data_IF_897661209569
#
_entry.id   IF_897661209569
#
_cell.length_a   1.000
_cell.length_b   1.000
_cell.length_c   1.000
_cell.angle_alpha   90.00
_cell.angle_beta   90.00
_cell.angle_gamma   90.00
#
_symmetry.space_group_name_H-M   'P 1'
#
loop_
_entity.id
_entity.type
_entity.pdbx_description
1 polymer ?
#
# COMPACT_ATOMS: atom_id res chain seq x y z
N UNK A 1 -3.52 5.94 47.33
CA UNK A 1 -3.43 5.96 46.05
C UNK A 1 -2.94 4.92 45.52
N UNK A 2 -3.20 3.65 44.96
CA UNK A 2 -2.56 3.07 44.06
C UNK A 2 -3.12 3.08 42.63
N UNK A 3 -1.98 3.13 41.75
CA UNK A 3 -2.49 3.51 40.29
C UNK A 3 -2.26 2.19 39.87
N UNK A 4 -3.52 2.03 39.07
CA UNK A 4 -3.70 0.66 37.92
C UNK A 4 -2.60 0.94 36.67
N UNK A 5 -2.20 0.16 36.69
CA UNK A 5 -1.17 -0.48 35.22
C UNK A 5 -1.99 -0.11 33.90
N UNK A 6 -1.86 0.08 32.99
CA UNK A 6 -2.98 0.31 32.15
C UNK A 6 -2.85 -1.46 31.11
N UNK A 7 -4.09 -1.57 30.83
CA UNK A 7 -4.25 -2.87 30.35
C UNK A 7 -4.84 -2.67 29.13
N UNK A 8 -4.17 -1.47 28.43
CA UNK A 8 -4.65 -1.30 26.76
C UNK A 8 -3.08 -1.20 25.79
N UNK A 9 -2.96 -1.97 25.38
CA UNK A 9 -1.96 -2.71 24.51
C UNK A 9 -1.82 -4.04 23.76
N UNK A 10 -2.63 -5.38 24.22
CA UNK A 10 -2.65 -6.26 23.64
C UNK A 10 -3.25 -6.85 22.70
N UNK A 11 -4.99 -6.43 22.44
CA UNK A 11 -6.11 -6.79 21.87
C UNK A 11 -6.12 -5.84 20.65
N UNK A 12 -5.55 -4.69 20.25
CA UNK A 12 -5.41 -4.14 18.83
C UNK A 12 -4.31 -4.34 18.14
N UNK A 13 -3.03 -4.82 18.71
CA UNK A 13 -2.07 -5.39 17.95
C UNK A 13 -2.31 -6.68 17.54
N UNK A 14 -3.09 -7.79 17.96
CA UNK A 14 -3.52 -9.13 17.16
C UNK A 14 -4.80 -8.83 16.29
N UNK A 15 -5.50 -7.92 16.28
CA UNK A 15 -6.09 -7.52 15.15
C UNK A 15 -5.21 -6.84 13.51
N UNK A 16 -4.04 -6.71 14.21
CA UNK A 16 -3.36 -5.78 12.82
C UNK A 16 -2.02 -6.99 12.35
N UNK A 17 -2.08 -8.00 13.25
CA UNK A 17 -1.49 -8.84 12.74
C UNK A 17 -2.27 -9.97 11.68
N UNK A 18 -2.12 -10.17 10.86
CA UNK A 18 -2.67 -11.53 9.92
C UNK A 18 -1.99 -12.98 9.91
N UNK A 19 -2.61 -13.97 9.81
CA UNK A 19 -2.66 -15.45 10.65
C UNK A 19 -2.26 -15.86 9.40
N UNK A 20 -0.72 -16.64 9.10
CA UNK A 20 -0.19 -17.27 8.08
C UNK A 20 -1.17 -18.47 7.03
N UNK A 21 -2.54 -18.97 7.41
CA UNK A 21 -2.86 -19.83 7.21
C UNK A 21 -3.84 -18.59 6.42
N UNK A 22 -4.49 -17.89 6.42
CA UNK A 22 -5.56 -16.90 6.02
C UNK A 22 -4.83 -16.05 5.13
N UNK A 23 -3.75 -15.48 5.05
CA UNK A 23 -2.78 -14.97 3.61
C UNK A 23 -2.44 -16.05 2.61
N UNK A 24 -2.62 -17.54 3.01
CA UNK A 24 -2.23 -18.14 1.86
C UNK A 24 -4.09 -18.46 1.17
N UNK A 25 -4.67 -18.76 1.59
CA UNK A 25 -6.21 -18.58 1.28
C UNK A 25 -6.35 -17.36 0.52
N UNK A 26 -6.16 -16.20 0.87
CA UNK A 26 -6.27 -14.94 -0.09
C UNK A 26 -5.89 -14.27 -1.23
N UNK A 27 -4.68 -15.45 -1.36
CA UNK A 27 -3.31 -15.24 -2.63
C UNK A 27 -4.34 -16.80 -3.40
N UNK A 28 -5.46 -17.51 -3.06
CA UNK A 28 -5.92 -18.29 -4.23
C UNK A 28 -6.91 -17.70 -4.68
N UNK A 29 -7.23 -16.91 -4.20
CA UNK A 29 -8.95 -16.49 -4.66
C UNK A 29 -8.68 -15.29 -5.45
N UNK A 30 -7.68 -15.08 -6.01
CA UNK A 30 -7.70 -13.67 -7.16
C UNK A 30 -8.51 -14.79 -8.54
N UNK A 31 -9.61 -14.53 -8.40
CA UNK A 31 -10.65 -15.05 -9.60
C UNK A 31 -11.68 -13.72 -9.61
N UNK A 32 -11.53 -12.89 -10.43
CA UNK A 32 -12.62 -11.48 -10.80
C UNK A 32 -13.75 -12.58 -11.55
N UNK A 33 -14.68 -12.15 -10.43
CA UNK A 33 -16.14 -12.10 -11.11
C UNK A 33 -16.32 -11.15 -12.30
N UNK A 34 -16.99 -11.52 -13.19
CA UNK A 34 -17.59 -10.13 -14.04
C UNK A 34 -18.80 -9.69 -13.59
N UNK A 35 -19.01 -8.45 -13.83
CA UNK A 35 -19.80 -7.60 -12.81
C UNK A 35 -21.03 -7.54 -14.34
N UNK A 36 -22.17 -7.77 -14.30
CA UNK A 36 -23.14 -7.80 -14.82
C UNK A 36 -23.72 -6.22 -15.12
N UNK A 37 -23.74 -6.34 -16.56
CA UNK A 37 -24.59 -4.32 -16.90
C UNK A 37 -26.13 -4.58 -16.15
N UNK A 38 -25.75 -2.93 -16.35
CA UNK A 38 -27.20 -2.42 -15.38
C UNK A 38 -26.93 -1.20 -15.91
N UNK A 39 -28.60 -0.26 -16.43
CA UNK A 39 -28.25 0.67 -17.38
C UNK A 39 -27.79 2.35 -17.02
N UNK A 40 -27.04 3.20 -17.45
CA UNK A 40 -26.87 4.42 -17.19
C UNK A 40 -28.11 5.10 -16.96
N UNK A 41 -28.21 6.87 -16.24
CA UNK A 41 -28.89 8.08 -16.43
C UNK A 41 -27.58 8.51 -16.33
N UNK A 42 -28.04 9.39 -17.16
CA UNK A 42 -26.71 9.94 -18.31
C UNK A 42 -27.28 11.64 -18.03
N UNK A 43 -26.27 12.58 -17.64
CA UNK A 43 -26.46 14.16 -17.93
C UNK A 43 -26.61 15.21 -16.48
N UNK A 44 -27.55 14.35 -15.53
CA UNK A 44 -27.10 14.95 -13.93
C UNK A 44 -25.98 14.80 -13.49
N UNK A 45 -25.46 13.84 -13.15
CA UNK A 45 -24.44 13.22 -12.61
C UNK A 45 -23.21 13.48 -12.99
N UNK A 46 -22.76 13.62 -13.83
CA UNK A 46 -21.19 14.00 -14.57
C UNK A 46 -20.76 15.00 -13.69
N UNK A 47 -21.54 16.20 -13.80
CA UNK A 47 -21.23 17.41 -12.91
C UNK A 47 -20.85 17.24 -11.63
N UNK A 48 -21.89 16.48 -10.95
CA UNK A 48 -21.28 16.46 -9.82
C UNK A 48 -20.23 15.54 -9.56
N UNK A 49 -20.19 14.52 -9.78
CA UNK A 49 -18.99 13.47 -10.00
C UNK A 49 -17.71 14.39 -10.23
N UNK A 50 -17.67 15.47 -11.21
CA UNK A 50 -16.38 16.08 -11.67
C UNK A 50 -16.06 17.07 -10.62
N UNK A 51 -17.53 17.51 -9.94
CA UNK A 51 -16.92 18.71 -8.77
C UNK A 51 -16.56 18.22 -7.67
N UNK A 52 -16.51 17.02 -7.35
CA UNK A 52 -15.85 15.85 -6.42
C UNK A 52 -14.48 15.26 -6.57
N UNK A 53 -14.57 15.18 -7.61
CA UNK A 53 -12.79 15.16 -8.02
C UNK A 53 -12.02 16.07 -7.99
N UNK A 54 -11.93 17.37 -8.28
CA UNK A 54 -11.44 18.63 -7.82
C UNK A 54 -11.30 18.81 -6.67
N UNK A 55 -12.43 18.26 -5.91
CA UNK A 55 -12.09 18.59 -4.73
C UNK A 55 -11.45 17.89 -3.67
N UNK A 56 -11.57 16.60 -4.31
CA UNK A 56 -10.67 15.36 -3.47
C UNK A 56 -9.30 15.40 -3.75
N UNK A 57 -9.43 16.10 -5.25
CA UNK A 57 -7.58 16.16 -6.05
C UNK A 57 -6.89 17.38 -4.91
N UNK A 58 -8.08 18.34 -4.79
CA UNK A 58 -7.27 19.28 -3.63
C UNK A 58 -7.05 19.03 -2.26
N UNK A 59 -7.75 18.02 -1.51
CA UNK A 59 -8.19 17.68 -0.40
C UNK A 59 -6.70 17.02 -0.38
N UNK A 60 -6.28 16.04 -1.15
CA UNK A 60 -5.18 15.17 -1.08
C UNK A 60 -4.23 16.04 -1.66
N UNK A 61 -4.01 16.85 -1.76
CA UNK A 61 -2.97 17.71 -2.70
C UNK A 61 -2.37 17.06 -4.04
N UNK A 62 -3.45 16.20 -4.48
CA UNK A 62 -2.65 15.62 -5.49
C UNK A 62 -2.46 16.79 -7.17
N UNK A 63 -1.50 17.96 -7.20
CA UNK A 63 -1.75 18.78 -8.02
C UNK A 63 -0.41 17.98 -8.92
N UNK A 64 -0.07 17.45 -9.23
CA UNK A 64 0.72 16.54 -9.60
C UNK A 64 -0.41 15.41 -11.06
N UNK A 65 -1.44 15.23 -10.53
CA UNK A 65 -2.63 14.89 -11.49
C UNK A 65 -2.35 14.94 -12.69
N UNK A 66 -2.04 14.26 -14.08
CA UNK A 66 -1.99 13.99 -15.65
C UNK A 66 -3.48 14.59 -16.04
N UNK A 67 -4.69 13.83 -15.25
CA UNK A 67 -6.13 13.78 -15.89
C UNK A 67 -6.62 13.38 -15.17
N UNK A 68 -8.11 13.53 -15.76
CA UNK A 68 -9.14 13.29 -14.97
C UNK A 68 -9.45 11.88 -14.95
N UNK A 69 -8.91 10.73 -15.51
CA UNK A 69 -8.80 9.76 -15.43
C UNK A 69 -8.28 9.02 -14.41
N UNK A 70 -7.39 9.40 -14.52
CA UNK A 70 -5.93 8.71 -13.31
C UNK A 70 -6.56 9.19 -12.05
N UNK A 71 -6.92 10.67 -11.58
CA UNK A 71 -7.92 10.93 -10.74
C UNK A 71 -8.91 10.08 -10.35
N UNK A 72 -9.61 10.06 -11.05
CA UNK A 72 -11.18 8.73 -11.09
C UNK A 72 -10.31 7.37 -10.45
N UNK A 73 -9.45 7.12 -11.16
CA UNK A 73 -8.90 5.44 -11.02
C UNK A 73 -8.61 5.37 -8.97
N UNK A 74 -7.80 6.63 -8.73
CA UNK A 74 -7.07 6.59 -7.46
C UNK A 74 -8.50 7.13 -6.69
N UNK A 75 -9.57 7.95 -7.10
CA UNK A 75 -10.74 7.84 -6.54
C UNK A 75 -11.51 6.64 -6.13
N UNK A 76 -11.35 5.66 -6.92
CA UNK A 76 -12.42 4.76 -7.13
C UNK A 76 -11.62 3.77 -5.85
N UNK A 77 -10.55 3.53 -6.45
CA UNK A 77 -9.58 3.03 -4.97
C UNK A 77 -9.74 3.69 -3.73
N UNK A 78 -9.35 4.54 -3.17
CA UNK A 78 -9.58 5.31 -2.01
C UNK A 78 -10.66 5.45 -1.92
N UNK A 79 -11.84 5.60 -2.08
CA UNK A 79 -12.62 6.43 -1.53
C UNK A 79 -13.01 7.60 -1.55
N UNK A 80 -14.11 8.40 -1.48
CA UNK A 80 -14.16 9.74 -0.83
C UNK A 80 -13.98 10.24 0.33
N UNK A 81 -13.85 9.66 1.48
CA UNK A 81 -13.42 9.83 2.58
C UNK A 81 -11.52 9.48 2.75
N UNK A 82 -11.39 9.08 2.01
CA UNK A 82 -9.49 9.35 2.03
C UNK A 82 -9.11 10.42 2.81
N UNK A 83 -7.89 10.10 3.90
CA UNK A 83 -7.19 10.61 3.94
C UNK A 83 -5.90 9.94 4.43
N UNK A 84 -4.93 10.71 3.73
CA UNK A 84 -3.44 10.45 3.82
C UNK A 84 -2.71 10.35 5.41
N UNK A 85 -2.27 9.31 5.71
CA UNK A 85 -1.21 9.08 6.85
C UNK A 85 -0.69 10.64 6.86
N UNK A 86 -0.30 11.25 8.40
CA UNK A 86 0.32 12.64 8.40
C UNK A 86 1.58 12.72 8.32
N UNK A 87 2.37 11.44 8.48
CA UNK A 87 3.86 11.35 8.68
C UNK A 87 4.57 11.04 7.00
N UNK A 88 3.05 11.23 5.60
CA UNK A 88 3.67 11.07 4.74
C UNK A 88 4.17 11.86 4.21
N UNK A 89 5.18 12.16 3.34
CA UNK A 89 5.92 13.24 2.59
C UNK A 89 5.26 13.01 1.06
N UNK A 90 5.35 14.12 0.16
CA UNK A 90 4.83 14.16 -1.36
C UNK A 90 5.28 13.09 -2.05
N UNK A 91 6.23 12.80 -1.94
CA UNK A 91 7.15 11.51 -2.80
C UNK A 91 6.01 10.35 -2.68
N UNK A 92 6.22 9.86 -1.24
CA UNK A 92 5.21 9.11 -0.75
C UNK A 92 3.77 9.02 -1.57
N UNK A 93 2.89 9.83 -1.48
CA UNK A 93 2.07 10.55 -1.90
C UNK A 93 1.67 10.07 -3.30
N UNK A 94 2.81 10.63 -3.85
CA UNK A 94 3.04 10.56 -5.60
C UNK A 94 3.71 9.24 -6.21
N UNK A 95 4.57 8.24 -5.24
CA UNK A 95 4.57 7.20 -5.48
C UNK A 95 3.30 6.24 -5.89
N UNK A 96 2.43 6.79 -4.22
CA UNK A 96 1.12 5.56 -3.89
C UNK A 96 -0.11 5.81 -5.45
N UNK A 97 -0.32 7.32 -5.51
CA UNK A 97 -0.56 7.66 -6.50
C UNK A 97 -0.03 6.64 -8.32
N UNK A 98 0.76 6.55 -8.58
CA UNK A 98 1.69 6.02 -9.45
C UNK A 98 0.99 4.59 -9.46
N UNK A 99 1.13 3.71 -8.36
CA UNK A 99 0.83 2.16 -8.36
C UNK A 99 -0.72 2.16 -8.84
N UNK A 100 -1.52 2.87 -8.36
CA UNK A 100 -3.10 3.06 -9.29
C UNK A 100 -2.98 3.27 -10.71
N UNK A 101 -2.29 4.62 -10.65
CA UNK A 101 -2.93 5.12 -12.22
C UNK A 101 -2.19 4.03 -13.53
N UNK A 102 -0.98 4.06 -13.15
CA UNK A 102 0.38 3.46 -14.37
C UNK A 102 -0.01 2.04 -14.50
N UNK A 103 -0.31 1.51 -15.81
CA UNK A 103 -0.99 0.35 -16.10
C UNK A 103 0.46 -0.82 -15.99
N UNK A 104 1.86 -0.35 -16.07
CA UNK A 104 2.70 -1.01 -15.32
C UNK A 104 2.54 -2.04 -14.31
N UNK A 105 1.67 -1.38 -13.57
CA UNK A 105 1.42 -1.55 -11.87
C UNK A 105 -0.05 -2.83 -11.97
N UNK A 106 -0.76 -2.84 -13.10
CA UNK A 106 -2.22 -3.46 -13.34
C UNK A 106 -2.42 -4.55 -12.50
N UNK A 107 -1.78 -5.42 -12.10
CA UNK A 107 -1.95 -6.74 -11.28
C UNK A 107 -1.88 -6.73 -9.63
N UNK A 108 -0.80 -5.66 -9.57
CA UNK A 108 -0.32 -5.64 -7.95
C UNK A 108 0.07 -3.97 -7.16
N UNK A 109 -0.45 -3.04 -8.04
CA UNK A 109 -0.54 -2.00 -8.08
C UNK A 109 -1.91 -1.12 -6.53
N UNK A 110 -2.86 -1.56 -7.00
CA UNK A 110 -3.48 -1.82 -5.56
C UNK A 110 -3.39 -2.53 -4.07
N UNK A 111 -2.59 -3.50 -4.14
CA UNK A 111 -2.12 -4.58 -3.29
C UNK A 111 -0.80 -3.82 -3.21
N UNK A 112 0.05 -2.73 -3.77
CA UNK A 112 1.50 -2.20 -3.36
C UNK A 112 0.68 -1.09 -2.61
N UNK A 113 -0.11 -0.16 -3.40
CA UNK A 113 -0.87 0.87 -2.54
C UNK A 113 -1.48 0.60 -1.30
N UNK A 114 -2.40 -0.04 -0.95
CA UNK A 114 -2.92 -0.42 0.18
C UNK A 114 -1.90 -1.09 1.36
N UNK A 115 -0.70 -1.52 0.57
CA UNK A 115 0.56 -2.62 2.07
C UNK A 115 0.94 -0.84 2.13
N UNK A 116 1.35 -0.09 1.34
CA UNK A 116 2.35 1.40 1.46
C UNK A 116 1.31 2.43 2.23
N UNK A 117 -0.05 1.85 2.33
CA UNK A 117 -0.54 2.89 3.42
C UNK A 117 -0.82 2.62 4.56
N UNK A 118 -1.24 1.28 4.85
CA UNK A 118 -0.78 0.37 5.91
C UNK A 118 0.47 0.54 7.02
N UNK A 119 1.47 0.62 6.19
CA UNK A 119 2.30 0.70 6.69
C UNK A 119 2.96 2.30 7.14
N UNK A 120 2.77 2.89 6.76
CA UNK A 120 2.30 4.44 7.71
C UNK A 120 1.72 4.53 8.46
N UNK A 121 0.15 3.96 8.21
CA UNK A 121 -0.51 4.28 9.09
C UNK A 121 -0.07 3.32 10.86
N UNK A 122 0.75 2.52 10.52
CA UNK A 122 1.41 1.27 11.59
C UNK A 122 2.39 2.23 12.17
N UNK A 123 3.07 2.75 11.52
CA UNK A 123 4.10 4.11 12.25
C UNK A 123 3.61 5.10 12.92
N UNK A 124 2.72 5.82 12.00
CA UNK A 124 1.99 6.83 12.66
C UNK A 124 1.31 6.44 13.86
N UNK A 125 0.53 5.17 14.14
CA UNK A 125 -0.27 4.72 15.46
C UNK A 125 1.07 4.74 16.16
N UNK A 126 1.97 4.37 16.20
CA UNK A 126 3.18 4.03 17.29
C UNK A 126 3.31 2.48 17.70
N UNK A 127 2.71 1.95 16.71
CA UNK A 127 2.89 0.39 17.49
C UNK A 127 4.11 0.19 17.53
N UNK A 128 5.20 0.47 16.68
CA UNK A 128 6.55 0.24 16.70
C UNK A 128 7.37 0.59 18.04
N UNK A 129 7.12 1.78 18.37
CA UNK A 129 8.41 2.84 19.60
C UNK A 129 8.26 1.92 20.64
N UNK A 130 7.38 1.58 21.60
CA UNK A 130 8.18 1.27 22.73
C UNK A 130 9.30 -0.60 23.02
N UNK A 131 8.46 -1.26 21.75
CA UNK A 131 9.36 -2.72 22.01
C UNK A 131 8.68 -3.17 20.25
N UNK A 132 10.20 -2.83 19.37
CA UNK A 132 9.83 -3.58 18.14
C UNK A 132 10.17 -4.63 18.38
N UNK A 133 8.98 -5.57 17.10
CA UNK A 133 9.49 -7.35 17.59
C UNK A 133 10.33 -7.70 16.34
N UNK A 134 10.83 -6.60 15.64
CA UNK A 134 12.11 -6.65 14.93
C UNK A 134 12.48 -5.50 14.19
N UNK A 135 13.54 -5.43 13.41
CA UNK A 135 13.67 -4.41 12.63
C UNK A 135 12.85 -4.41 11.45
N UNK A 136 12.18 -5.02 10.42
CA UNK A 136 11.83 -4.75 9.39
C UNK A 136 10.26 -5.64 9.64
N UNK A 137 9.54 -5.10 8.92
CA UNK A 137 8.07 -5.56 8.78
C UNK A 137 7.75 -6.16 6.96
N UNK A 138 7.30 -7.48 6.86
CA UNK A 138 6.32 -7.82 5.80
C UNK A 138 4.87 -7.25 5.85
N UNK A 139 3.95 -6.35 5.27
CA UNK A 139 3.08 -6.18 5.03
C UNK A 139 2.31 -6.71 3.58
N UNK A 140 1.19 -7.51 3.94
CA UNK A 140 0.22 -8.21 2.71
C UNK A 140 -1.25 -8.12 3.45
N UNK A 141 -1.93 -7.33 2.45
CA UNK A 141 -3.71 -7.05 2.23
C UNK A 141 -3.46 -6.16 3.55
N UNK A 142 -3.08 -5.18 3.41
CA UNK A 142 -2.67 -4.20 4.44
C UNK A 142 -2.78 -4.63 5.86
N UNK A 143 -1.96 -6.01 6.56
CA UNK A 143 -1.76 -6.18 7.92
C UNK A 143 -0.15 -6.82 7.30
N UNK A 144 -0.07 -6.68 9.33
CA UNK A 144 1.57 -6.97 9.75
C UNK A 144 1.33 -9.10 9.41
N UNK A 145 2.22 -9.28 8.03
CA UNK A 145 2.51 -10.69 8.03
C UNK A 145 3.28 -11.27 9.21
N UNK A 146 4.60 -10.67 9.06
CA UNK A 146 5.67 -11.32 9.71
C UNK A 146 6.45 -9.80 10.36
N UNK A 147 7.21 -10.07 11.46
CA UNK A 147 8.53 -9.21 11.89
C UNK A 147 9.78 -10.02 11.45
N UNK A 148 10.85 -8.93 11.24
CA UNK A 148 12.11 -9.91 11.13
C UNK A 148 13.12 -8.91 11.82
N UNK A 149 14.51 -9.44 12.54
CA UNK A 149 15.21 -9.03 12.82
C UNK A 149 16.81 -8.18 11.82
N UNK A 150 16.49 -8.98 10.85
CA UNK A 150 17.66 -8.19 9.85
C UNK A 150 17.05 -8.04 8.25
N UNK A 151 17.29 -7.73 7.58
CA UNK A 151 16.79 -7.77 5.77
C UNK A 151 16.90 -8.67 5.10
N UNK A 152 15.91 -9.32 4.66
CA UNK A 152 16.13 -10.67 3.96
C UNK A 152 17.18 -10.67 2.63
N UNK A 153 17.51 -11.86 1.99
CA UNK A 153 18.23 -12.01 0.99
C UNK A 153 17.23 -11.99 -0.32
N UNK A 154 17.87 -11.61 -1.27
CA UNK A 154 17.68 -11.56 -2.63
C UNK A 154 16.47 -12.37 -3.22
N UNK A 155 16.93 -13.57 -2.60
CA UNK A 155 16.57 -14.74 -2.99
C UNK A 155 15.21 -15.07 -2.08
N UNK A 156 15.09 -15.10 -1.07
CA UNK A 156 13.79 -14.84 0.01
C UNK A 156 12.52 -13.45 -0.57
N UNK A 157 13.76 -12.63 -1.20
CA UNK A 157 12.65 -10.97 -1.55
C UNK A 157 11.37 -11.66 -2.89
N UNK A 158 12.57 -12.47 -3.53
CA UNK A 158 11.87 -13.20 -4.73
C UNK A 158 10.65 -14.08 -4.42
N UNK A 159 10.83 -14.90 -3.55
CA UNK A 159 10.00 -16.14 -3.07
C UNK A 159 8.93 -15.14 -2.83
N UNK A 160 9.21 -14.15 -1.91
CA UNK A 160 8.42 -13.35 -1.50
C UNK A 160 7.33 -12.71 -2.40
N UNK A 161 8.11 -12.73 -3.42
CA UNK A 161 7.17 -11.40 -4.47
C UNK A 161 6.03 -12.40 -5.37
N UNK A 162 6.91 -13.74 -5.89
CA UNK A 162 5.87 -14.97 -6.55
C UNK A 162 5.06 -15.50 -5.01
N UNK A 163 4.66 -15.37 -4.05
CA UNK A 163 4.09 -15.58 -2.98
C UNK A 163 3.15 -14.88 -2.76
N UNK A 164 3.48 -13.22 -2.48
CA UNK A 164 2.70 -12.25 -2.26
C UNK A 164 2.93 -10.99 -2.92
N UNK A 165 2.06 -11.06 -4.31
CA UNK A 165 2.43 -10.09 -5.48
C UNK A 165 1.77 -8.71 -4.60
N UNK A 166 2.92 -7.73 -4.94
CA UNK A 166 2.88 -6.50 -4.13
C UNK A 166 3.10 -6.37 -2.75
N UNK A 167 3.42 -7.20 -1.70
CA UNK A 167 4.10 -6.88 -0.87
C UNK A 167 4.75 -5.98 -0.43
N UNK A 168 4.81 -5.69 0.84
CA UNK A 168 5.59 -4.30 1.13
C UNK A 168 6.40 -4.88 2.59
N UNK A 169 8.00 -4.84 2.09
CA UNK A 169 9.06 -5.29 3.18
C UNK A 169 9.51 -3.97 3.32
N UNK A 170 9.77 -3.27 4.59
CA UNK A 170 10.23 -2.59 4.93
C UNK A 170 10.71 -2.01 6.60
N UNK A 171 11.89 -1.24 6.42
CA UNK A 171 12.09 -1.61 8.18
C UNK A 171 11.40 -0.62 8.90
N UNK A 172 11.19 -0.87 9.90
CA UNK A 172 10.67 -0.56 11.42
C UNK A 172 11.61 0.28 12.05
N UNK A 173 12.95 0.53 12.35
CA UNK A 173 13.75 1.86 12.53
C UNK A 173 14.63 1.63 11.89
N UNK A 174 14.69 2.80 11.40
CA UNK A 174 15.76 4.16 11.17
C UNK A 174 14.91 5.44 10.33
N UNK A 175 15.40 6.64 10.93
CA UNK A 175 15.28 7.94 10.55
C UNK A 175 15.37 7.95 8.65
N UNK A 176 14.24 7.86 8.44
CA UNK A 176 13.93 8.24 6.64
C UNK A 176 15.30 7.85 6.10
N UNK A 177 14.99 6.07 5.52
CA UNK A 177 15.54 5.94 3.96
C UNK A 177 14.82 5.18 3.10
N UNK A 178 15.04 6.07 1.75
CA UNK A 178 14.63 5.84 0.81
C UNK A 178 13.85 4.51 0.66
N UNK A 179 13.01 4.37 0.20
CA UNK A 179 11.99 3.17 -0.91
C UNK A 179 13.03 2.80 -1.69
N UNK A 180 13.56 1.49 -1.73
CA UNK A 180 14.45 0.64 -2.69
C UNK A 180 13.89 0.15 -3.71
N UNK A 181 13.44 1.12 -4.17
CA UNK A 181 13.01 0.05 -5.55
C UNK A 181 14.45 -0.44 -6.63
N UNK A 182 14.37 -1.75 -6.19
CA UNK A 182 15.20 -2.52 -7.71
C UNK A 182 14.24 -2.38 -8.62
N UNK A 183 14.27 -1.71 -9.38
CA UNK A 183 13.78 -1.59 -11.35
C UNK A 183 14.50 -2.99 -11.55
N UNK A 184 13.72 -3.95 -11.71
CA UNK A 184 14.28 -5.02 -12.61
C UNK A 184 14.37 -3.94 -14.30
N UNK A 185 16.01 -3.69 -14.49
CA UNK A 185 16.10 -3.44 -15.80
C UNK A 185 17.66 -3.69 -15.57
N UNK A 186 17.55 -5.32 -16.13
CA UNK A 186 18.63 -5.85 -16.64
C UNK A 186 18.29 -6.63 -17.90
N UNK A 187 18.10 -6.13 -18.67
CA UNK A 187 18.09 -7.38 -20.33
C UNK A 187 18.07 -6.01 -21.54
N UNK A 188 19.24 -5.24 -21.49
CA UNK A 188 19.57 -4.67 -22.38
C UNK A 188 21.21 -4.34 -22.04
N UNK A 189 22.24 -5.22 -22.09
CA UNK A 189 22.84 -5.44 -23.85
C UNK A 189 23.68 -6.58 -23.47
N UNK A 190 23.83 -7.47 -23.85
CA UNK A 190 24.58 -8.41 -24.47
C UNK A 190 25.72 -7.52 -25.43
N UNK A 191 26.25 -7.03 -25.62
CA UNK A 191 27.38 -7.06 -26.61
C UNK A 191 28.70 -6.55 -26.14
N UNK A 192 29.15 -7.84 -26.70
CA UNK A 192 30.63 -8.05 -27.59
C UNK A 192 31.90 -7.68 -27.07
N UNK A 193 32.49 -8.92 -25.75
CA UNK A 193 33.94 -8.69 -26.29
C UNK A 193 34.47 -10.14 -27.30
N UNK A 194 34.78 -9.57 -28.53
CA UNK A 194 35.71 -10.26 -29.63
C UNK A 194 35.90 -9.49 -30.69
#
# INVERSE_FOLDING_TARGET
MSKNPSEISHSHEEQLVMNLKDALDLNSSSKSKPLADTPKPEVTSNKAVESNLESFAKKLGLSFAKNKDDLRKFYDFAGPDFIWPSIMNENDYREIFYFIIDPDWENVGEELATNAIAYHRLIESGIFKDKPKGTYVLIVHGKILKYYDDDISSEDYEEFEKRYPGKYFAPITRKTVLLRKFSANDDIVRKEWQ
#
